data_IF_116475692321
#
_entry.id   IF_116475692321
#
_cell.length_a   1.000
_cell.length_b   1.000
_cell.length_c   1.000
_cell.angle_alpha   90.00
_cell.angle_beta   90.00
_cell.angle_gamma   90.00
#
_symmetry.space_group_name_H-M   'P 1'
#
loop_
_entity.id
_entity.type
_entity.pdbx_description
1 polymer ?
#
# COMPACT_ATOMS: atom_id res chain seq x y z
N UNK A 1 18.13 -23.36 -41.21
CA UNK A 1 17.23 -22.18 -41.31
C UNK A 1 16.36 -22.14 -40.06
N UNK A 2 16.56 -23.11 -39.36
CA UNK A 2 15.57 -23.42 -38.30
C UNK A 2 16.13 -22.69 -36.72
N UNK A 3 17.37 -22.17 -36.85
CA UNK A 3 18.29 -21.23 -36.08
C UNK A 3 17.75 -19.77 -36.39
N UNK A 4 18.02 -19.34 -37.38
CA UNK A 4 17.19 -18.28 -37.74
C UNK A 4 15.90 -17.59 -37.56
N UNK A 5 14.88 -19.02 -37.73
CA UNK A 5 13.54 -18.80 -37.25
C UNK A 5 13.55 -18.41 -35.66
N UNK A 6 14.64 -19.34 -34.95
CA UNK A 6 14.59 -19.38 -33.18
C UNK A 6 14.71 -18.30 -32.84
N UNK A 7 15.66 -17.39 -33.55
CA UNK A 7 16.66 -16.32 -33.10
C UNK A 7 15.59 -15.05 -33.30
N UNK A 8 15.07 -14.92 -34.59
CA UNK A 8 14.10 -13.94 -35.19
C UNK A 8 12.58 -14.18 -33.70
N UNK A 9 12.08 -15.22 -33.40
CA UNK A 9 11.28 -15.42 -32.06
C UNK A 9 11.66 -15.06 -30.49
N UNK A 10 13.02 -15.34 -30.62
CA UNK A 10 13.58 -14.66 -29.26
C UNK A 10 13.81 -13.02 -29.27
N UNK A 11 14.11 -12.51 -30.11
CA UNK A 11 13.55 -11.02 -30.77
C UNK A 11 12.71 -10.71 -30.66
N UNK A 12 11.76 -11.06 -31.25
CA UNK A 12 10.10 -10.79 -31.16
C UNK A 12 9.25 -11.03 -29.64
N UNK A 13 10.11 -11.77 -28.43
CA UNK A 13 9.68 -11.85 -26.99
C UNK A 13 9.94 -10.96 -26.04
N UNK A 14 10.48 -9.82 -26.90
CA UNK A 14 11.18 -8.76 -25.55
C UNK A 14 9.67 -7.74 -25.05
N UNK A 15 9.10 -8.33 -24.47
CA UNK A 15 7.96 -7.37 -23.57
C UNK A 15 8.73 -6.15 -23.57
N UNK A 16 8.37 -4.95 -23.09
CA UNK A 16 8.90 -3.52 -23.18
C UNK A 16 8.68 -4.28 -21.45
N UNK A 17 10.15 -3.55 -20.50
CA UNK A 17 9.58 -3.14 -19.19
C UNK A 17 9.77 -1.88 -19.34
N UNK A 18 8.37 -1.59 -18.61
CA UNK A 18 8.53 -0.43 -18.49
C UNK A 18 8.69 0.20 -16.69
N UNK A 19 9.44 0.82 -16.70
CA UNK A 19 9.77 1.53 -15.43
C UNK A 19 8.72 2.50 -14.79
N UNK A 20 9.07 2.17 -13.52
CA UNK A 20 7.97 2.93 -12.72
C UNK A 20 8.92 4.70 -12.95
N UNK A 21 8.64 5.03 -13.71
CA UNK A 21 9.27 6.77 -13.67
C UNK A 21 7.91 7.72 -13.58
N UNK A 22 7.37 7.22 -12.18
CA UNK A 22 6.38 8.60 -11.89
C UNK A 22 7.20 9.47 -11.13
N UNK A 23 6.51 10.72 -11.06
CA UNK A 23 6.46 11.74 -9.68
C UNK A 23 5.21 11.31 -9.33
N UNK A 24 5.04 11.81 -7.86
CA UNK A 24 3.48 11.67 -7.22
C UNK A 24 3.19 13.41 -6.90
N UNK A 25 1.89 13.94 -7.01
CA UNK A 25 1.48 14.82 -6.66
C UNK A 25 0.00 14.53 -5.44
N UNK A 26 0.14 15.75 -4.54
CA UNK A 26 -0.79 15.62 -3.62
C UNK A 26 -1.87 16.51 -3.88
N UNK A 27 -3.37 15.77 -4.34
CA UNK A 27 -4.43 16.29 -4.82
C UNK A 27 -5.73 16.34 -3.59
N UNK A 28 -6.70 16.57 -3.71
CA UNK A 28 -7.64 16.82 -2.73
C UNK A 28 -8.44 15.21 -2.65
N UNK A 29 -7.67 14.85 -3.73
CA UNK A 29 -8.12 12.72 -3.69
C UNK A 29 -6.99 12.01 -3.19
N UNK A 30 -5.74 12.88 -2.23
CA UNK A 30 -4.54 11.68 -1.97
C UNK A 30 -3.56 12.16 -2.88
N UNK A 31 -2.85 11.06 -2.70
CA UNK A 31 -1.53 11.18 -3.49
C UNK A 31 -1.86 10.71 -5.33
N UNK A 32 -1.29 11.08 -6.29
CA UNK A 32 -1.46 10.75 -7.22
C UNK A 32 -0.06 10.63 -8.18
N UNK A 33 0.20 9.52 -9.10
CA UNK A 33 1.01 9.34 -9.75
C UNK A 33 1.33 10.23 -11.02
N UNK A 34 1.98 11.01 -11.13
CA UNK A 34 2.24 11.80 -12.74
C UNK A 34 2.96 11.81 -13.20
N UNK A 35 3.45 12.63 -14.01
CA UNK A 35 5.06 12.44 -14.94
C UNK A 35 5.95 13.65 -14.34
N UNK A 36 6.75 14.11 -14.94
CA UNK A 36 7.73 15.31 -14.96
C UNK A 36 9.02 14.88 -16.16
N UNK A 37 9.35 16.27 -17.17
CA UNK A 37 9.95 16.24 -18.19
C UNK A 37 11.39 16.91 -17.19
N UNK A 38 10.68 17.51 -16.28
CA UNK A 38 12.02 18.25 -15.45
C UNK A 38 12.98 17.41 -14.55
N UNK A 39 12.22 15.89 -14.14
CA UNK A 39 13.58 14.82 -13.32
C UNK A 39 12.79 14.18 -13.89
N UNK A 40 13.90 12.98 -14.13
CA UNK A 40 14.17 11.87 -14.76
C UNK A 40 14.68 10.92 -14.04
N UNK A 41 13.65 9.40 -13.95
CA UNK A 41 14.57 8.19 -13.49
C UNK A 41 15.67 7.51 -14.24
N UNK A 42 16.68 7.76 -13.85
CA UNK A 42 17.62 7.06 -14.73
C UNK A 42 18.01 6.00 -14.60
N UNK A 43 17.94 5.03 -13.13
CA UNK A 43 17.57 3.74 -12.67
C UNK A 43 17.01 3.80 -11.72
N UNK A 44 16.85 2.19 -11.14
CA UNK A 44 15.75 1.64 -10.73
C UNK A 44 16.71 0.59 -10.11
N UNK A 45 16.83 -0.12 -9.23
CA UNK A 45 17.78 -1.40 -8.74
C UNK A 45 16.87 -2.31 -7.96
N UNK A 46 15.70 -2.92 -8.42
CA UNK A 46 14.80 -3.44 -7.14
C UNK A 46 15.14 -5.20 -6.54
N UNK A 47 15.84 -4.70 -5.70
CA UNK A 47 16.31 -6.31 -4.94
C UNK A 47 14.78 -6.71 -3.78
N UNK A 48 14.44 -7.98 -4.04
CA UNK A 48 13.19 -8.90 -3.36
C UNK A 48 13.77 -10.00 -3.01
N UNK A 49 13.70 -9.83 -1.52
CA UNK A 49 13.94 -11.62 -0.55
C UNK A 49 12.61 -11.67 0.20
N UNK A 50 12.78 -13.20 0.68
CA UNK A 50 11.75 -13.15 1.69
C UNK A 50 12.09 -12.20 3.09
N UNK A 51 13.47 -11.90 3.04
CA UNK A 51 13.33 -11.15 4.24
C UNK A 51 13.41 -9.72 3.96
N UNK A 52 13.44 -9.26 2.58
CA UNK A 52 13.76 -7.44 2.51
C UNK A 52 13.69 -7.50 1.18
N UNK A 53 13.22 -6.24 0.75
CA UNK A 53 12.54 -5.63 -0.35
C UNK A 53 13.31 -3.92 -0.27
N UNK A 54 14.09 -4.10 -0.80
CA UNK A 54 15.16 -2.72 -1.29
C UNK A 54 14.64 -2.16 -2.82
N UNK A 55 14.76 -0.79 -2.48
CA UNK A 55 14.70 0.15 -3.98
C UNK A 55 15.35 1.16 -4.17
N UNK A 56 16.56 0.75 -4.96
CA UNK A 56 17.62 1.94 -5.33
C UNK A 56 17.26 3.21 -6.69
N UNK A 57 16.87 3.93 -6.18
CA UNK A 57 16.06 5.22 -7.51
C UNK A 57 17.56 5.79 -7.67
N UNK A 58 18.05 6.32 -8.87
CA UNK A 58 18.79 7.23 -9.50
C UNK A 58 17.94 8.58 -10.26
N UNK A 59 17.71 9.74 -9.34
CA UNK A 59 16.82 10.68 -10.29
C UNK A 59 17.83 11.79 -11.03
N UNK A 60 17.61 12.18 -12.06
CA UNK A 60 18.48 13.54 -13.03
C UNK A 60 17.57 14.60 -12.68
N UNK A 61 17.40 16.06 -12.45
CA UNK A 61 16.91 17.03 -12.47
C UNK A 61 17.71 17.60 -14.17
N UNK A 62 16.53 17.58 -15.04
CA UNK A 62 17.30 17.55 -16.69
C UNK A 62 17.27 19.53 -16.90
N UNK A 63 16.61 20.53 -15.61
CA UNK A 63 17.27 21.68 -15.82
C UNK A 63 18.02 22.30 -15.20
N UNK A 64 18.32 23.66 -15.61
CA UNK A 64 19.01 24.53 -14.43
C UNK A 64 18.48 25.33 -13.92
N UNK A 65 17.30 24.85 -13.05
CA UNK A 65 16.67 25.62 -11.88
C UNK A 65 16.61 24.16 -10.67
N UNK A 66 16.34 24.63 -9.45
CA UNK A 66 15.80 23.87 -8.42
C UNK A 66 14.49 23.28 -8.94
N UNK A 67 14.16 21.87 -8.99
CA UNK A 67 12.86 21.56 -8.99
C UNK A 67 12.76 20.63 -7.55
N UNK A 68 11.07 21.12 -7.57
CA UNK A 68 10.82 20.15 -6.20
C UNK A 68 9.89 19.09 -6.99
N UNK A 69 9.94 17.91 -6.58
CA UNK A 69 9.36 16.51 -6.46
C UNK A 69 8.42 15.62 -5.63
N UNK A 70 7.96 15.01 -5.53
CA UNK A 70 7.26 13.78 -4.14
C UNK A 70 7.85 13.04 -5.20
N UNK A 71 8.23 11.85 -4.66
CA UNK A 71 8.75 10.38 -4.77
C UNK A 71 7.65 9.65 -3.81
N UNK A 72 7.53 8.75 -4.35
CA UNK A 72 5.90 7.90 -3.64
C UNK A 72 6.76 6.39 -4.13
N UNK A 73 6.26 5.52 -2.72
CA UNK A 73 5.93 4.15 -2.89
C UNK A 73 4.78 3.68 -2.65
N UNK A 74 4.09 2.97 -3.68
CA UNK A 74 3.02 1.94 -3.63
C UNK A 74 3.24 1.66 -2.31
N UNK A 75 2.32 1.32 -1.56
CA UNK A 75 2.27 -0.31 -0.15
C UNK A 75 1.80 -0.97 -0.87
N UNK A 76 1.67 -2.37 -0.55
CA UNK A 76 0.72 -3.22 -1.17
C UNK A 76 -0.45 -2.93 -0.55
N UNK A 77 -2.13 -3.74 -1.04
CA UNK A 77 -3.09 -3.76 -0.69
C UNK A 77 -3.18 -4.66 0.90
N UNK A 78 -3.67 -3.95 1.63
CA UNK A 78 -4.13 -5.02 3.23
C UNK A 78 -5.59 -5.20 2.90
N UNK A 79 -5.64 -6.24 2.76
CA UNK A 79 -7.27 -6.72 2.88
C UNK A 79 -7.10 -7.39 4.71
N UNK A 80 -8.84 -6.49 4.59
CA UNK A 80 -9.40 -7.01 6.11
C UNK A 80 -10.37 -8.72 6.02
N UNK A 81 -9.78 -9.29 5.49
CA UNK A 81 -10.21 -10.84 5.57
C UNK A 81 -9.55 -11.76 6.68
N UNK A 82 -10.27 -12.19 7.57
CA UNK A 82 -9.90 -13.26 8.75
C UNK A 82 -9.43 -14.59 7.99
N UNK A 83 -9.64 -14.48 7.02
CA UNK A 83 -8.80 -16.01 6.12
C UNK A 83 -7.86 -15.67 5.78
N UNK A 84 -6.97 -14.29 5.29
CA UNK A 84 -5.83 -14.05 5.37
C UNK A 84 -4.72 -13.55 5.95
N UNK A 85 -3.80 -14.88 6.55
CA UNK A 85 -3.02 -14.42 7.42
C UNK A 85 -1.40 -14.03 6.46
N UNK A 86 -1.60 -12.61 6.35
CA UNK A 86 -0.24 -11.73 5.99
C UNK A 86 1.11 -12.02 6.97
N UNK A 87 1.98 -12.03 6.51
CA UNK A 87 3.10 -12.66 7.54
C UNK A 87 3.75 -11.21 7.70
N UNK A 88 3.34 -10.50 8.45
CA UNK A 88 3.33 -8.60 8.87
C UNK A 88 4.14 -8.43 9.81
N UNK A 89 5.77 -8.34 9.46
CA UNK A 89 6.77 -8.26 10.76
C UNK A 89 6.49 -7.81 12.18
N UNK A 90 5.83 -6.41 11.69
CA UNK A 90 5.24 -5.41 12.80
C UNK A 90 3.46 -4.93 12.44
N UNK A 91 2.63 -5.34 13.96
CA UNK A 91 1.37 -5.56 13.80
C UNK A 91 0.90 -4.80 14.43
N UNK A 92 1.52 -3.90 14.91
CA UNK A 92 0.99 -2.30 15.93
C UNK A 92 1.50 -1.40 15.59
N UNK A 93 1.80 -0.85 14.18
CA UNK A 93 2.39 0.67 14.26
C UNK A 93 1.54 0.61 12.27
N UNK A 94 1.60 1.91 11.74
CA UNK A 94 1.00 2.38 10.68
C UNK A 94 2.41 2.14 9.33
N UNK A 95 3.64 1.80 10.40
CA UNK A 95 4.66 1.32 9.46
C UNK A 95 4.77 -0.36 9.35
N UNK A 96 3.97 -0.60 9.68
CA UNK A 96 3.67 -2.20 9.55
C UNK A 96 5.30 -3.38 8.96
N UNK A 97 5.31 -2.58 7.64
CA UNK A 97 6.69 -3.09 7.19
C UNK A 97 7.77 -3.16 7.54
N UNK A 98 8.05 -1.78 8.15
CA UNK A 98 9.40 -1.14 8.68
C UNK A 98 9.95 -0.64 7.40
N UNK A 99 9.26 0.28 6.89
CA UNK A 99 9.69 1.22 5.79
C UNK A 99 10.33 2.54 6.15
N UNK A 100 11.54 2.51 5.25
CA UNK A 100 12.92 3.48 5.80
C UNK A 100 13.31 3.78 4.80
N UNK A 101 13.66 5.01 4.62
CA UNK A 101 13.97 6.07 3.50
C UNK A 101 15.62 6.55 3.66
N UNK A 102 16.54 6.41 2.70
CA UNK A 102 17.48 7.05 2.36
C UNK A 102 17.68 8.11 1.28
N UNK A 103 18.45 9.68 1.15
CA UNK A 103 18.61 10.64 0.19
C UNK A 103 19.66 11.12 0.35
N UNK A 104 20.62 10.08 -0.57
CA UNK A 104 22.38 10.85 -0.71
C UNK A 104 22.99 10.18 0.56
N UNK A 105 22.12 8.89 1.21
CA UNK A 105 22.71 8.74 2.46
C UNK A 105 22.57 8.74 3.46
N UNK A 106 21.57 9.99 3.43
CA UNK A 106 21.10 10.48 4.89
C UNK A 106 19.53 10.10 5.12
N UNK A 107 19.27 10.18 6.53
CA UNK A 107 17.88 9.21 6.84
C UNK A 107 16.54 10.51 6.61
N UNK A 108 15.65 10.01 5.89
CA UNK A 108 15.16 10.91 5.59
C UNK A 108 13.34 10.61 6.04
N UNK A 109 12.48 11.23 6.87
CA UNK A 109 11.43 10.31 7.33
C UNK A 109 10.38 10.69 6.32
N UNK A 110 9.62 9.56 5.72
CA UNK A 110 8.53 9.19 4.65
C UNK A 110 7.49 10.04 5.48
N UNK A 111 6.69 10.27 4.54
CA UNK A 111 4.97 10.99 4.88
C UNK A 111 4.23 9.91 4.63
N UNK A 112 3.49 9.27 5.61
CA UNK A 112 2.09 8.21 4.74
C UNK A 112 1.23 8.74 4.40
N UNK A 113 0.58 8.33 3.71
CA UNK A 113 -0.78 8.19 3.11
C UNK A 113 -1.02 7.19 2.48
N UNK A 114 -2.51 7.04 3.72
CA UNK A 114 -3.33 5.62 3.74
C UNK A 114 -4.49 6.14 3.50
N UNK A 115 -5.39 5.15 2.87
CA UNK A 115 -6.92 5.30 3.10
C UNK A 115 -7.17 3.66 3.53
N UNK A 116 -8.31 3.83 3.65
CA UNK A 116 -9.48 2.39 3.75
C UNK A 116 -10.58 2.52 2.80
N UNK A 117 -10.54 1.41 2.33
CA UNK A 117 -11.84 1.66 0.79
C UNK A 117 -12.39 0.10 0.91
N UNK A 118 -14.00 0.34 1.26
CA UNK A 118 -15.17 -0.46 1.55
C UNK A 118 -15.71 -0.44 -0.11
N UNK A 119 -15.55 -1.90 -0.71
CA UNK A 119 -16.13 -2.05 -2.47
C UNK A 119 -15.94 -0.55 -3.03
N UNK A 120 -14.62 -0.69 -2.67
CA UNK A 120 -13.87 0.70 -4.01
C UNK A 120 -14.38 2.28 -3.22
N UNK A 121 -15.35 2.45 -2.16
CA UNK A 121 -15.65 3.68 -1.56
C UNK A 121 -14.85 3.84 -0.40
N UNK A 122 -13.89 4.90 -0.46
CA UNK A 122 -13.13 5.62 0.65
C UNK A 122 -14.12 5.92 1.95
N UNK A 123 -13.66 5.08 2.58
CA UNK A 123 -14.05 5.09 4.76
C UNK A 123 -13.29 5.37 5.26
N UNK A 124 -12.27 6.54 5.17
CA UNK A 124 -11.31 6.29 5.74
C UNK A 124 -12.10 7.51 6.65
N UNK A 125 -12.50 8.80 6.24
CA UNK A 125 -12.90 9.21 7.01
C UNK A 125 -13.76 8.96 8.43
N UNK A 126 -14.78 8.15 7.93
CA UNK A 126 -15.47 7.50 9.15
C UNK A 126 -14.89 6.22 10.11
N UNK A 127 -13.56 5.48 9.75
CA UNK A 127 -12.62 4.85 10.88
C UNK A 127 -12.44 6.05 11.56
N UNK A 128 -11.76 6.97 10.97
CA UNK A 128 -10.72 8.36 11.73
C UNK A 128 -12.35 8.96 12.51
N UNK A 129 -13.48 8.67 11.90
CA UNK A 129 -14.39 9.58 13.30
C UNK A 129 -14.49 8.63 14.19
N UNK A 130 -15.04 7.44 14.05
CA UNK A 130 -14.75 6.51 14.71
C UNK A 130 -13.60 6.08 16.21
N UNK A 131 -12.63 6.45 15.67
CA UNK A 131 -11.38 6.22 16.02
C UNK A 131 -10.77 4.63 16.05
N UNK A 132 -11.52 4.01 14.75
CA UNK A 132 -10.40 2.73 14.38
C UNK A 132 -9.41 3.10 13.33
N UNK A 133 -8.77 2.29 13.88
CA UNK A 133 -6.98 2.18 13.37
C UNK A 133 -7.37 1.59 12.19
N UNK A 134 -6.25 1.97 11.12
CA UNK A 134 -6.50 1.74 9.50
C UNK A 134 -6.08 -0.32 9.54
N UNK A 135 -5.17 -0.23 10.36
CA UNK A 135 -4.63 -1.61 9.74
C UNK A 135 -5.25 -2.81 10.45
N UNK A 136 -6.00 -3.89 9.79
CA UNK A 136 -7.13 -4.40 10.41
C UNK A 136 -6.93 -5.63 11.14
N UNK A 137 -5.58 -6.19 11.21
CA UNK A 137 -5.03 -7.16 11.74
C UNK A 137 -4.68 -7.16 13.45
N UNK A 138 -4.75 -5.73 13.71
CA UNK A 138 -3.68 -5.31 15.02
C UNK A 138 -4.76 -5.82 16.14
N UNK A 139 -4.27 -5.87 17.60
CA UNK A 139 -5.20 -5.53 18.39
C UNK A 139 -6.10 -4.55 18.92
N UNK A 140 -5.47 -3.60 18.42
CA UNK A 140 -6.57 -2.24 18.31
C UNK A 140 -7.27 -1.73 17.39
N UNK A 141 -7.38 -2.50 16.14
CA UNK A 141 -8.62 -2.40 15.18
C UNK A 141 -9.80 -3.14 16.14
N UNK A 142 -9.52 -4.28 16.40
CA UNK A 142 -10.16 -5.88 17.29
C UNK A 142 -11.01 -4.52 18.21
N UNK A 143 -9.85 -3.83 18.87
CA UNK A 143 -11.00 -3.42 20.45
C UNK A 143 -11.50 -1.95 19.89
N UNK A 144 -10.78 -1.60 19.26
CA UNK A 144 -11.99 -0.03 18.76
C UNK A 144 -13.44 -0.56 17.77
N UNK A 145 -13.28 -1.87 17.41
CA UNK A 145 -14.41 -2.02 16.67
C UNK A 145 -15.38 -2.79 17.79
N UNK A 146 -14.86 -3.50 18.90
CA UNK A 146 -15.91 -4.19 19.80
C UNK A 146 -16.38 -2.84 20.73
N UNK A 147 -16.12 -1.61 20.42
CA UNK A 147 -16.76 -0.25 21.60
C UNK A 147 -17.37 0.58 20.74
N UNK A 148 -17.76 -0.04 19.32
CA UNK A 148 -18.29 0.85 18.39
C UNK A 148 -20.01 0.63 19.00
N UNK A 149 -20.66 1.78 18.51
CA UNK A 149 -22.30 1.90 18.98
C UNK A 149 -22.67 0.34 18.16
N UNK A 150 -23.82 -0.08 18.79
CA UNK A 150 -24.68 -1.59 18.02
C UNK A 150 -25.11 -0.82 16.55
N UNK A 151 -25.49 0.67 16.33
CA UNK A 151 -25.75 1.17 15.33
C UNK A 151 -25.03 1.54 14.30
N UNK A 152 -23.73 1.61 14.32
CA UNK A 152 -22.51 1.84 13.47
C UNK A 152 -22.41 0.62 13.10
N UNK A 153 -22.18 -0.61 13.83
CA UNK A 153 -21.55 -2.00 13.86
C UNK A 153 -22.94 -2.36 12.75
N UNK A 154 -24.29 -2.22 12.95
CA UNK A 154 -25.14 -2.84 11.94
C UNK A 154 -24.96 -2.38 10.40
N UNK A 155 -24.95 -0.72 10.63
CA UNK A 155 -24.55 -0.17 9.49
C UNK A 155 -23.28 -0.47 8.20
N UNK A 156 -22.19 -0.84 9.25
CA UNK A 156 -21.22 -1.04 8.38
C UNK A 156 -20.97 -2.45 8.27
N UNK A 157 -21.53 -3.46 8.79
CA UNK A 157 -22.12 -4.84 8.40
C UNK A 157 -22.89 -4.78 6.92
N UNK A 158 -24.11 -3.78 7.37
CA UNK A 158 -24.66 -3.68 5.87
C UNK A 158 -23.92 -3.32 4.68
N UNK A 159 -23.35 -2.60 4.80
CA UNK A 159 -22.24 -1.56 3.78
C UNK A 159 -20.82 -2.58 3.64
N UNK A 160 -20.46 -3.33 4.02
CA UNK A 160 -19.71 -4.24 3.84
C UNK A 160 -18.30 -3.78 4.52
N UNK A 161 -18.40 -2.99 5.42
CA UNK A 161 -16.94 -2.23 6.24
C UNK A 161 -16.27 -3.49 6.90
N UNK A 162 -17.11 -4.30 7.57
CA UNK A 162 -16.77 -4.78 9.07
C UNK A 162 -17.60 -6.47 8.37
N UNK A 163 -17.10 -7.28 8.67
CA UNK A 163 -17.13 -9.10 8.83
C UNK A 163 -17.49 -9.27 10.61
N UNK A 164 -18.43 -9.88 10.57
CA UNK A 164 -18.74 -10.69 11.64
C UNK A 164 -17.86 -11.86 11.60
N UNK A 165 -16.28 -12.15 11.79
CA UNK A 165 -15.77 -12.88 12.67
C UNK A 165 -16.44 -14.55 13.46
N UNK A 166 -17.72 -15.03 12.45
CA UNK A 166 -18.33 -16.21 13.40
C UNK A 166 -17.18 -17.15 13.82
N UNK A 167 -16.37 -17.36 14.89
CA UNK A 167 -15.95 -18.45 15.80
C UNK A 167 -16.46 -19.70 15.16
N UNK A 168 -15.50 -20.88 14.42
CA UNK A 168 -15.61 -22.03 14.04
C UNK A 168 -16.62 -23.06 14.87
N UNK A 169 -16.82 -22.41 16.24
CA UNK A 169 -17.35 -23.11 17.61
C UNK A 169 -18.71 -23.06 18.02
N UNK A 170 -19.24 -21.97 17.46
CA UNK A 170 -20.71 -22.01 17.19
C UNK A 170 -21.75 -21.70 18.78
N UNK A 171 -20.92 -21.14 19.75
CA UNK A 171 -21.24 -20.92 20.95
C UNK A 171 -20.90 -18.71 21.20
N UNK A 172 -22.60 -18.63 21.40
CA UNK A 172 -22.76 -17.20 21.07
C UNK A 172 -22.17 -16.68 22.28
N UNK A 173 -20.40 -16.55 22.69
CA UNK A 173 -20.29 -15.57 23.07
C UNK A 173 -18.91 -14.69 23.02
N UNK A 174 -19.36 -13.27 22.47
CA UNK A 174 -18.70 -12.26 21.93
C UNK A 174 -18.67 -11.79 20.30
N UNK A 175 -19.51 -11.13 19.58
CA UNK A 175 -18.80 -11.31 17.69
C UNK A 175 -17.68 -10.36 17.75
N UNK A 176 -16.86 -10.66 17.33
CA UNK A 176 -15.67 -10.49 16.82
C UNK A 176 -15.53 -9.65 15.71
N UNK A 177 -15.05 -8.24 15.48
CA UNK A 177 -15.11 -8.31 14.18
C UNK A 177 -13.80 -7.78 13.32
N UNK A 178 -14.06 -7.84 12.03
CA UNK A 178 -12.44 -7.48 11.91
C UNK A 178 -12.98 -6.86 10.10
#
# INVERSE_FOLDING_TARGET
MLRYVLTAVLALSSVPAFANDSVAELGTGGLILSRSDAVAMQSEDLFISPERVTVDYVFHNNTDQDVQAIVAFPMPDISGNPEEIPAIPENQSDNFLGFEVTIDGVAAKPQLEQKVLALGIDISAELKAQNVPFYPFGDAAKAALAKLPQAVVDDWVNRGIIIEDTGSDGTETSKVYT
#
